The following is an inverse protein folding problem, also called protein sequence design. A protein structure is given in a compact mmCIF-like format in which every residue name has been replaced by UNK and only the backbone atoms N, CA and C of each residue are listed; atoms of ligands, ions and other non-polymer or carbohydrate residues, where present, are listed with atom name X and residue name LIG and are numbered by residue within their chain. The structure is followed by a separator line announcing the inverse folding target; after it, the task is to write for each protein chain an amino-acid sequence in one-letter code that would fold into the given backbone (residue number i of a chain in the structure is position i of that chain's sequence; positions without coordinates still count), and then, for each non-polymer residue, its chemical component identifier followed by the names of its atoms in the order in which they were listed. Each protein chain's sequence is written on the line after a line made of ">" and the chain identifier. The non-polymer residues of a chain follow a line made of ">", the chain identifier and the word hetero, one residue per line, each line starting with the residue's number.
data_IF_798328119027
#
_entry.id   IF_798328119027
#
_cell.length_a   1.000
_cell.length_b   1.000
_cell.length_c   1.000
_cell.angle_alpha   90.00
_cell.angle_beta   90.00
_cell.angle_gamma   90.00
#
_symmetry.space_group_name_H-M   'P 1'
#
loop_
_entity.id
_entity.type
_entity.pdbx_description
1 polymer ?
#
# COMPACT_ATOMS: atom_id res chain seq x y z
N UNK A 1 10.47 -1.61 -22.99
CA UNK A 1 10.89 -2.51 -21.90
C UNK A 1 10.78 -1.68 -20.28
N UNK A 2 11.23 -0.50 -19.86
CA UNK A 2 11.19 0.46 -19.03
C UNK A 2 9.46 0.57 -18.54
N UNK A 3 9.02 1.08 -19.45
CA UNK A 3 7.31 0.96 -18.44
C UNK A 3 6.66 -0.06 -18.27
N UNK A 4 7.58 -1.50 -18.49
CA UNK A 4 6.77 -2.36 -17.93
C UNK A 4 7.41 -2.91 -16.60
N UNK A 5 8.36 -2.41 -16.34
CA UNK A 5 9.35 -2.58 -14.86
C UNK A 5 8.35 -1.40 -14.06
N UNK A 6 8.58 0.00 -14.54
CA UNK A 6 7.67 0.68 -13.68
C UNK A 6 6.58 0.32 -13.14
N UNK A 7 5.23 -0.29 -14.08
CA UNK A 7 3.66 -1.08 -13.84
C UNK A 7 4.13 -2.19 -13.04
N UNK A 8 5.27 -2.89 -12.72
CA UNK A 8 5.57 -3.91 -11.89
C UNK A 8 5.45 -3.24 -10.91
N UNK A 9 6.92 -2.29 -10.75
CA UNK A 9 7.08 -1.83 -9.23
C UNK A 9 5.78 -1.25 -8.61
N UNK A 10 5.09 -0.48 -9.25
CA UNK A 10 3.70 0.42 -9.02
C UNK A 10 2.82 -0.63 -8.31
N UNK A 11 2.65 -1.26 -9.20
CA UNK A 11 1.31 -2.14 -8.94
C UNK A 11 1.53 -3.16 -7.96
N UNK A 12 3.00 -4.01 -7.72
CA UNK A 12 2.67 -5.13 -6.81
C UNK A 12 2.37 -4.73 -5.26
N UNK A 13 2.53 -3.55 -4.87
CA UNK A 13 1.74 -3.48 -3.40
C UNK A 13 0.31 -3.40 -3.73
N UNK A 14 -0.72 -2.99 -4.50
CA UNK A 14 -1.79 -2.71 -4.73
C UNK A 14 -2.07 -4.06 -4.89
N UNK A 15 -1.88 -5.04 -5.78
CA UNK A 15 -1.91 -5.94 -5.82
C UNK A 15 -1.66 -7.46 -4.46
N UNK A 16 -0.82 -7.17 -3.90
CA UNK A 16 -0.47 -7.45 -2.60
C UNK A 16 -1.40 -7.22 -1.68
N UNK A 17 -1.89 -6.11 -1.64
CA UNK A 17 -3.14 -5.50 -0.05
C UNK A 17 -4.04 -5.95 -0.65
N UNK A 18 -4.58 -6.09 -1.94
CA UNK A 18 -6.05 -6.67 -2.29
C UNK A 18 -5.93 -8.18 -2.00
N UNK A 19 -5.20 -9.10 -2.44
CA UNK A 19 -4.92 -10.55 -1.83
C UNK A 19 -5.19 -10.55 -0.23
N UNK A 20 -4.11 -9.61 0.57
CA UNK A 20 -4.30 -9.88 1.78
C UNK A 20 -5.83 -9.25 2.43
N UNK A 21 -6.37 -8.80 1.52
CA UNK A 21 -7.58 -8.04 1.70
C UNK A 21 -8.74 -8.81 1.92
N UNK A 22 -8.33 -9.39 0.33
CA UNK A 22 -9.29 -10.59 0.27
C UNK A 22 -9.27 -11.48 0.92
N UNK A 23 -8.02 -12.31 1.38
CA UNK A 23 -7.68 -13.23 2.68
C UNK A 23 -8.87 -13.53 3.38
N UNK A 24 -8.95 -11.63 4.27
CA UNK A 24 -9.38 -11.39 4.91
C UNK A 24 -10.85 -10.91 5.25
N UNK A 25 -11.40 -11.55 3.52
CA UNK A 25 -13.10 -10.89 3.77
C UNK A 25 -13.25 -9.22 3.67
N UNK A 26 -11.81 -8.65 3.51
CA UNK A 26 -12.48 -6.77 3.77
C UNK A 26 -12.21 -6.38 2.21
N UNK A 27 -13.30 -5.13 2.60
CA UNK A 27 -13.64 -4.41 1.10
C UNK A 27 -11.84 -4.07 0.35
N UNK A 28 -11.65 -3.88 -0.91
CA UNK A 28 -10.39 -3.24 -1.31
C UNK A 28 -10.33 -1.44 -1.08
N UNK A 29 -9.43 -1.21 -1.00
CA UNK A 29 -8.68 -0.19 -0.48
C UNK A 29 -7.92 0.35 -2.32
N UNK A 30 -8.50 1.54 -2.48
CA UNK A 30 -7.64 2.43 -3.80
C UNK A 30 -6.41 3.22 -3.19
N UNK A 31 -5.15 3.08 -4.06
CA UNK A 31 -4.26 3.83 -3.98
C UNK A 31 -4.52 5.58 -3.69
N UNK A 32 -3.55 6.23 -2.77
CA UNK A 32 -3.92 7.11 -2.85
C UNK A 32 -2.60 8.04 -3.22
N UNK A 33 -2.32 9.45 -3.97
CA UNK A 33 -1.25 9.81 -4.60
C UNK A 33 -0.55 10.91 -3.32
N UNK A 34 -1.22 11.25 -2.10
CA UNK A 34 -0.56 12.37 -1.16
C UNK A 34 0.06 11.39 -0.40
N UNK A 35 0.11 10.20 -0.29
CA UNK A 35 1.06 8.88 0.49
C UNK A 35 2.22 9.11 -0.03
N UNK A 36 3.16 8.69 1.02
CA UNK A 36 4.41 7.90 0.20
C UNK A 36 4.34 6.20 -0.12
N UNK A 37 5.09 5.41 -1.06
CA UNK A 37 4.89 4.37 -1.25
C UNK A 37 4.66 3.76 -0.16
N UNK A 38 5.66 3.36 0.82
CA UNK A 38 5.14 2.72 1.68
C UNK A 38 3.68 3.04 2.73
N UNK A 39 3.92 4.45 3.00
CA UNK A 39 2.24 4.75 4.08
C UNK A 39 1.09 4.29 2.59
N UNK A 40 1.09 4.81 1.59
CA UNK A 40 0.13 3.94 0.66
C UNK A 40 -0.15 2.71 0.95
N UNK A 41 0.97 1.74 0.72
CA UNK A 41 0.37 0.36 0.93
C UNK A 41 0.18 -0.12 2.62
N UNK A 42 0.46 0.89 3.12
CA UNK A 42 -0.29 0.26 4.79
C UNK A 42 -1.60 1.15 4.47
N UNK A 43 -2.03 2.08 3.94
CA UNK A 43 -3.51 2.47 3.82
C UNK A 43 -3.93 1.23 3.01
N UNK A 44 -3.59 0.74 2.18
CA UNK A 44 -4.60 -0.31 1.32
C UNK A 44 -4.73 -1.37 2.17
N UNK A 45 -3.21 -1.77 3.20
CA UNK A 45 -3.74 -2.48 4.44
C UNK A 45 -4.70 -2.87 5.12
N UNK A 46 -4.82 -1.60 6.06
CA UNK A 46 -5.40 -1.33 7.45
C UNK A 46 -6.35 -0.14 7.04
N UNK A 47 -6.48 0.53 6.00
CA UNK A 47 -7.91 1.44 6.51
C UNK A 47 -9.39 0.60 6.44
N UNK A 48 -9.56 1.32 6.74
CA UNK A 48 -10.99 0.94 7.73
C UNK A 48 -12.38 1.77 7.02
N UNK A 49 -12.96 2.28 7.56
CA UNK A 49 -13.77 4.05 7.44
C UNK A 49 -13.38 5.30 7.23
N UNK A 50 -12.26 5.59 8.00
CA UNK A 50 -11.50 6.72 7.87
C UNK A 50 -11.41 7.32 6.63
N UNK A 51 -11.57 8.47 6.29
CA UNK A 51 -11.31 9.51 5.31
C UNK A 51 -10.13 9.33 4.85
N UNK A 52 -9.12 9.62 5.94
CA UNK A 52 -7.73 9.62 5.57
C UNK A 52 -6.84 8.69 6.56
N UNK A 53 -6.33 7.75 5.74
CA UNK A 53 -5.14 7.12 6.94
C UNK A 53 -3.71 7.75 7.07
N UNK A 54 -3.99 7.56 8.33
CA UNK A 54 -2.53 7.95 9.22
C UNK A 54 -1.34 7.36 9.42
N UNK A 55 -0.66 6.74 8.52
CA UNK A 55 0.38 5.82 9.08
C UNK A 55 1.57 6.41 9.69
N UNK A 56 1.36 5.50 10.98
CA UNK A 56 2.52 5.84 11.78
C UNK A 56 4.07 5.69 11.26
N UNK A 57 4.80 6.97 11.30
CA UNK A 57 5.94 7.54 11.19
C UNK A 57 7.00 6.14 11.44
N UNK A 58 7.34 5.80 12.05
CA UNK A 58 8.36 4.76 12.64
C UNK A 58 7.78 2.97 11.66
N UNK A 59 6.33 2.62 11.98
CA UNK A 59 6.01 1.63 10.98
C UNK A 59 6.44 2.18 9.39
N UNK A 60 6.07 3.20 9.07
CA UNK A 60 5.78 3.31 7.36
C UNK A 60 7.53 3.70 7.40
N UNK A 61 8.80 3.72 8.04
CA UNK A 61 10.01 3.69 7.92
C UNK A 61 10.59 2.83 8.22
N UNK A 62 10.34 1.65 9.23
CA UNK A 62 10.46 0.42 9.15
C UNK A 62 10.26 -0.03 7.91
N UNK A 63 9.06 -0.36 7.72
CA UNK A 63 8.52 -1.37 6.05
C UNK A 63 9.38 -0.28 4.38
N UNK A 64 9.92 0.79 4.78
CA UNK A 64 10.83 1.61 4.22
C UNK A 64 12.09 0.59 3.78
N UNK A 65 12.65 0.70 5.39
CA UNK A 65 13.93 0.07 5.31
C UNK A 65 13.77 -1.37 4.74
N UNK A 66 11.97 -2.18 5.32
CA UNK A 66 12.81 -3.57 4.55
C UNK A 66 12.47 -3.55 3.28
N UNK A 67 12.25 -2.90 2.47
CA UNK A 67 11.84 -2.75 1.03
C UNK A 67 13.05 -1.98 0.25
N UNK A 68 14.40 -2.23 1.02
CA UNK A 68 15.55 -1.95 0.48
C UNK A 68 16.12 -2.75 0.31
#
# INVERSE_FOLDING_TARGET
>A
RRKQIHRLIAKMPTLAAFAYRHSVGRPYVYPDNNLSYTANFMSMLWKMTEPQFQANPILAKALDVLFI
#
